data_IF_795433606031
#
_entry.id   IF_795433606031
#
_cell.length_a   1.000
_cell.length_b   1.000
_cell.length_c   1.000
_cell.angle_alpha   90.00
_cell.angle_beta   90.00
_cell.angle_gamma   90.00
#
_symmetry.space_group_name_H-M   'P 1'
#
loop_
_entity.id
_entity.type
_entity.pdbx_description
1 polymer ?
#
# COMPACT_ATOMS: atom_id res chain seq x y z
N UNK A 1 14.59 -11.77 31.03
CA UNK A 1 14.72 -12.72 31.84
C UNK A 1 15.28 -13.16 32.51
N UNK A 2 16.72 -12.97 32.51
CA UNK A 2 17.57 -13.52 33.56
C UNK A 2 18.32 -12.01 34.07
N UNK A 3 18.25 -12.03 35.75
CA UNK A 3 18.38 -11.05 36.14
C UNK A 3 17.99 -9.21 36.26
N UNK A 4 17.99 -9.03 37.28
CA UNK A 4 17.17 -7.82 37.73
C UNK A 4 16.27 -7.04 37.41
N UNK A 5 15.65 -7.74 36.72
CA UNK A 5 14.22 -7.38 35.41
C UNK A 5 12.83 -7.42 36.66
N UNK A 6 12.08 -8.01 37.80
CA UNK A 6 11.12 -8.37 37.91
C UNK A 6 9.93 -9.29 36.78
N UNK A 7 8.89 -9.29 37.06
CA UNK A 7 7.92 -9.29 36.55
C UNK A 7 7.65 -8.22 35.41
N UNK A 8 8.50 -7.64 34.17
CA UNK A 8 8.12 -6.51 33.22
C UNK A 8 8.00 -6.84 32.33
N UNK A 9 8.45 -8.42 31.73
CA UNK A 9 8.53 -8.08 30.37
C UNK A 9 7.67 -7.90 29.21
N UNK A 10 6.30 -7.72 29.55
CA UNK A 10 5.55 -7.36 28.98
C UNK A 10 4.22 -5.98 29.68
N UNK A 11 5.19 -5.20 30.56
CA UNK A 11 4.67 -4.36 31.32
C UNK A 11 4.63 -3.22 30.18
N UNK A 12 4.00 -1.94 30.60
CA UNK A 12 3.89 -0.95 29.44
C UNK A 12 4.83 0.17 29.90
N UNK A 13 5.92 0.10 31.21
CA UNK A 13 6.35 0.86 31.62
C UNK A 13 5.45 2.37 32.02
N UNK A 14 6.08 3.42 32.36
CA UNK A 14 5.83 4.18 32.39
C UNK A 14 4.69 5.32 31.91
N UNK A 15 3.69 5.35 32.45
CA UNK A 15 2.58 6.05 31.95
C UNK A 15 2.18 7.61 31.76
N UNK A 16 3.08 8.17 32.75
CA UNK A 16 3.09 9.69 32.72
C UNK A 16 4.30 10.68 33.95
N UNK A 17 4.44 11.94 33.85
CA UNK A 17 5.45 12.42 34.49
C UNK A 17 4.72 12.99 35.90
N UNK A 18 5.54 13.24 36.74
CA UNK A 18 4.79 13.18 37.90
C UNK A 18 4.73 15.03 38.52
N UNK A 19 5.16 15.54 37.80
CA UNK A 19 4.86 17.60 38.26
C UNK A 19 4.19 17.80 37.40
N UNK A 20 4.30 17.98 35.46
CA UNK A 20 3.53 18.38 34.65
C UNK A 20 3.66 17.42 33.61
N UNK A 21 2.55 17.14 33.29
CA UNK A 21 0.87 17.47 33.29
C UNK A 21 0.47 17.08 34.50
N UNK A 22 1.15 15.60 35.72
CA UNK A 22 0.45 14.87 36.62
C UNK A 22 -0.65 14.24 36.27
N UNK A 23 -0.60 13.59 34.68
CA UNK A 23 -2.10 12.93 34.62
C UNK A 23 -1.45 12.10 33.49
N UNK A 24 -1.71 10.91 32.62
CA UNK A 24 -1.62 10.33 31.62
C UNK A 24 -2.50 10.91 30.78
N UNK A 25 -2.17 11.08 29.50
CA UNK A 25 -2.52 12.16 28.55
C UNK A 25 -3.61 11.12 27.75
N UNK A 26 -4.89 11.74 26.83
CA UNK A 26 -5.59 10.86 26.71
C UNK A 26 -5.43 10.10 25.58
N UNK A 27 -5.41 8.93 24.69
CA UNK A 27 -5.21 8.49 23.32
C UNK A 27 -3.78 7.80 24.08
N UNK A 28 -2.76 7.81 25.09
CA UNK A 28 -2.21 7.43 25.67
C UNK A 28 -2.02 5.96 25.51
N UNK A 29 -1.19 4.77 24.62
CA UNK A 29 -1.54 3.21 24.42
C UNK A 29 -1.54 2.61 25.43
N UNK A 30 -2.41 1.54 25.53
CA UNK A 30 -3.00 0.38 26.94
C UNK A 30 -3.33 -0.20 26.53
N UNK A 31 -3.73 -1.72 27.26
CA UNK A 31 -3.83 -2.85 26.79
C UNK A 31 -5.32 -2.58 26.69
N UNK A 32 -5.89 -3.64 25.77
CA UNK A 32 -7.34 -2.91 25.53
C UNK A 32 -8.08 -4.21 24.24
N UNK A 33 -9.14 -4.34 23.70
CA UNK A 33 -9.56 -5.07 23.12
C UNK A 33 -8.71 -4.82 21.85
N UNK A 34 -8.29 -6.12 20.89
CA UNK A 34 -7.45 -5.86 19.83
C UNK A 34 -8.57 -7.12 18.75
N UNK A 35 -8.40 -6.29 17.52
CA UNK A 35 -9.41 -6.63 16.23
C UNK A 35 -10.88 -6.54 16.15
N UNK A 36 -11.63 -7.31 15.17
CA UNK A 36 -13.00 -6.58 15.25
C UNK A 36 -13.24 -5.46 14.59
N UNK A 37 -11.97 -4.81 13.88
CA UNK A 37 -12.29 -3.69 13.32
C UNK A 37 -12.23 -3.88 11.90
N UNK A 38 -13.02 -2.80 11.26
CA UNK A 38 -13.12 -2.88 9.71
C UNK A 38 -11.59 -2.09 9.16
N UNK A 39 -10.88 -3.44 8.54
CA UNK A 39 -9.57 -2.34 8.27
C UNK A 39 -9.82 -2.65 6.55
N UNK A 40 -9.17 -2.12 5.87
CA UNK A 40 -8.96 -1.54 4.48
C UNK A 40 -7.61 -2.30 3.88
N UNK A 41 -7.48 -3.28 2.98
CA UNK A 41 -6.11 -3.03 2.46
C UNK A 41 -6.28 -2.71 1.11
N UNK A 42 -5.45 -1.83 0.98
CA UNK A 42 -5.99 -0.37 -0.29
C UNK A 42 -4.27 -0.84 -1.74
N UNK A 43 -4.48 -1.06 -2.73
CA UNK A 43 -3.67 -1.52 -3.56
C UNK A 43 -3.42 -3.16 -3.57
N UNK A 44 -4.68 -4.16 -3.75
CA UNK A 44 -4.41 -5.28 -4.43
C UNK A 44 -4.54 -5.63 -5.77
N UNK A 45 -3.63 -6.04 -6.36
CA UNK A 45 -4.14 -6.59 -7.61
C UNK A 45 -5.21 -7.82 -7.86
N UNK A 46 -5.93 -7.88 -9.11
CA UNK A 46 -6.78 -8.88 -9.36
C UNK A 46 -5.98 -9.87 -10.24
N UNK A 47 -6.10 -10.79 -10.04
CA UNK A 47 -5.02 -11.59 -11.24
C UNK A 47 -5.95 -12.80 -12.02
N UNK A 48 -7.34 -13.07 -11.75
CA UNK A 48 -8.11 -13.67 -12.38
C UNK A 48 -9.12 -13.59 -11.83
N UNK A 49 -10.55 -13.43 -12.73
CA UNK A 49 -11.54 -13.46 -12.70
C UNK A 49 -12.27 -14.21 -13.59
N UNK A 50 -12.96 -15.59 -12.98
CA UNK A 50 -14.09 -16.52 -13.44
C UNK A 50 -15.02 -16.34 -13.10
N UNK A 51 -16.26 -15.92 -14.11
CA UNK A 51 -17.36 -15.40 -14.07
C UNK A 51 -18.68 -16.86 -13.66
N UNK A 52 -17.80 -17.94 -14.38
CA UNK A 52 -18.21 -18.92 -14.61
C UNK A 52 -18.38 -19.26 -12.77
N UNK A 53 -17.95 -19.74 -12.10
CA UNK A 53 -17.93 -19.72 -10.62
C UNK A 53 -17.73 -18.34 -9.55
N UNK A 54 -18.13 -18.10 -9.97
CA UNK A 54 -18.10 -16.16 -9.45
C UNK A 54 -17.08 -16.32 -8.77
N UNK A 55 -15.78 -16.01 -9.07
CA UNK A 55 -14.39 -15.88 -8.01
C UNK A 55 -13.64 -15.16 -8.97
N UNK A 56 -13.31 -14.24 -8.27
CA UNK A 56 -11.95 -13.19 -7.98
C UNK A 56 -10.40 -13.55 -6.92
N UNK A 57 -9.64 -13.86 -7.91
CA UNK A 57 -8.27 -14.71 -7.34
C UNK A 57 -7.75 -13.24 -6.95
N UNK A 58 -7.52 -12.31 -5.97
CA UNK A 58 -6.96 -11.44 -5.23
C UNK A 58 -5.39 -11.86 -5.06
N UNK A 59 -4.15 -11.44 -5.37
CA UNK A 59 -2.75 -10.92 -4.61
C UNK A 59 -2.78 -10.31 -3.58
N UNK A 60 -2.74 -10.83 -2.35
CA UNK A 60 -2.56 -10.63 -1.31
C UNK A 60 -3.10 -11.31 -0.13
N UNK A 61 -3.13 -10.53 0.80
CA UNK A 61 -4.13 -11.07 1.89
C UNK A 61 -5.10 -10.32 2.25
N UNK A 62 -6.24 -10.64 2.76
CA UNK A 62 -7.84 -9.96 2.93
C UNK A 62 -8.24 -10.24 4.58
N UNK A 63 -8.15 -9.24 4.78
CA UNK A 63 -8.55 -9.38 6.44
C UNK A 63 -9.84 -10.03 6.76
N UNK A 64 -9.85 -10.43 8.01
CA UNK A 64 -10.55 -11.59 8.41
C UNK A 64 -10.61 -13.14 7.78
N UNK A 65 -11.70 -13.71 8.74
CA UNK A 65 -11.29 -15.20 8.44
C UNK A 65 -12.17 -15.62 7.36
N UNK A 66 -11.95 -16.78 6.60
CA UNK A 66 -12.23 -17.37 5.59
C UNK A 66 -13.91 -17.38 5.80
N UNK A 67 -14.88 -17.32 4.85
CA UNK A 67 -16.00 -17.16 4.62
C UNK A 67 -16.46 -15.75 5.22
N UNK A 68 -15.97 -14.82 5.91
CA UNK A 68 -16.32 -14.10 6.55
C UNK A 68 -16.97 -12.64 5.13
N UNK A 69 -17.84 -11.83 5.53
CA UNK A 69 -18.30 -10.64 4.38
C UNK A 69 -17.04 -9.66 4.09
N UNK A 70 -16.72 -9.27 2.77
CA UNK A 70 -15.44 -8.36 2.75
C UNK A 70 -16.05 -7.80 1.09
N UNK A 71 -16.05 -6.04 1.75
CA UNK A 71 -16.63 -5.18 0.36
C UNK A 71 -15.11 -4.78 -0.36
N UNK A 72 -15.55 -4.90 -1.58
CA UNK A 72 -14.21 -4.93 -2.80
C UNK A 72 -14.87 -3.44 -3.36
N UNK A 73 -14.16 -2.76 -3.17
CA UNK A 73 -14.13 -1.24 -3.97
C UNK A 73 -12.96 -0.71 -4.61
N UNK A 74 -13.06 -0.15 -5.83
CA UNK A 74 -11.97 0.56 -6.76
C UNK A 74 -10.85 1.06 -5.69
N UNK A 75 -9.72 1.22 -5.94
CA UNK A 75 -8.77 2.23 -5.06
C UNK A 75 -8.80 3.33 -5.08
N UNK A 76 -8.37 4.13 -4.67
CA UNK A 76 -8.47 5.98 -4.53
C UNK A 76 -7.16 5.93 -4.54
N UNK A 77 -6.17 5.25 -4.43
CA UNK A 77 -4.53 5.83 -4.87
C UNK A 77 -4.41 4.96 -5.77
N UNK A 78 -4.13 5.96 -6.99
CA UNK A 78 -3.99 5.15 -8.38
C UNK A 78 -2.45 5.58 -8.15
N UNK A 79 -1.76 4.50 -8.38
CA UNK A 79 -0.16 3.81 -8.90
C UNK A 79 0.00 3.57 -9.95
N UNK A 80 0.11 4.89 -10.77
CA UNK A 80 0.65 4.99 -11.84
C UNK A 80 1.38 3.92 -12.45
N UNK A 81 1.11 2.72 -12.94
CA UNK A 81 1.92 1.82 -13.76
C UNK A 81 3.05 2.65 -14.66
N UNK A 82 4.38 2.55 -14.39
CA UNK A 82 5.55 2.68 -15.67
C UNK A 82 4.69 1.93 -16.48
N UNK A 83 4.42 2.32 -17.75
CA UNK A 83 4.42 1.71 -19.18
C UNK A 83 5.85 1.49 -19.25
N UNK A 84 6.07 0.13 -19.22
CA UNK A 84 7.34 -0.54 -19.40
C UNK A 84 7.44 -0.92 -20.62
N UNK A 85 5.86 -1.30 -21.66
CA UNK A 85 6.23 -1.81 -23.13
C UNK A 85 6.50 -0.37 -23.83
N UNK A 86 7.50 -0.95 -24.38
CA UNK A 86 8.40 0.45 -25.75
C UNK A 86 7.18 0.83 -26.49
N UNK A 87 6.97 1.94 -26.45
CA UNK A 87 5.90 2.80 -27.12
C UNK A 87 7.49 3.64 -28.14
N UNK A 88 7.15 2.58 -29.38
CA UNK A 88 7.74 2.96 -30.86
C UNK A 88 6.96 4.04 -30.84
N UNK A 89 7.64 4.80 -30.78
CA UNK A 89 7.36 6.51 -31.35
C UNK A 89 6.48 6.81 -31.92
N UNK A 90 5.02 6.83 -32.32
CA UNK A 90 4.43 7.45 -32.98
C UNK A 90 4.79 8.74 -33.91
N UNK A 91 5.93 9.34 -33.54
CA UNK A 91 6.55 10.23 -34.20
C UNK A 91 6.99 9.77 -35.96
N UNK A 92 6.54 10.08 -37.22
CA UNK A 92 6.99 9.81 -38.04
C UNK A 92 8.05 10.39 -38.46
N UNK A 93 8.19 11.46 -38.14
CA UNK A 93 9.40 12.47 -38.09
C UNK A 93 11.10 11.88 -37.63
N UNK A 94 10.89 11.40 -36.37
CA UNK A 94 11.91 10.51 -35.72
C UNK A 94 12.73 9.66 -35.95
N UNK A 95 11.56 8.66 -37.32
CA UNK A 95 12.02 7.37 -37.62
C UNK A 95 12.60 7.17 -38.97
N UNK A 96 12.25 8.57 -39.44
CA UNK A 96 13.15 9.15 -40.54
C UNK A 96 14.52 9.79 -40.49
N UNK A 97 15.74 9.31 -40.51
CA UNK A 97 16.85 9.40 -40.59
C UNK A 97 17.87 10.48 -41.28
N UNK A 98 17.04 11.39 -42.37
CA UNK A 98 17.39 12.43 -42.77
C UNK A 98 16.66 13.56 -42.34
N UNK A 99 17.67 14.80 -41.86
CA UNK A 99 17.13 16.23 -41.47
C UNK A 99 16.91 16.68 -43.38
N UNK A 100 16.16 17.02 -43.88
CA UNK A 100 15.63 17.91 -45.45
C UNK A 100 16.17 19.01 -45.62
N UNK A 101 16.60 19.48 -44.13
CA UNK A 101 17.00 20.89 -43.80
C UNK A 101 18.86 21.45 -44.18
N UNK A 102 19.11 20.30 -44.16
CA UNK A 102 20.94 20.17 -44.18
C UNK A 102 21.70 19.61 -45.26
N UNK A 103 20.63 19.06 -46.62
CA UNK A 103 21.29 18.64 -47.75
C UNK A 103 20.52 20.22 -48.83
N UNK A 104 20.45 21.16 -48.65
CA UNK A 104 20.58 22.43 -49.42
C UNK A 104 20.93 23.72 -48.81
N UNK A 105 22.40 22.98 -48.27
CA UNK A 105 23.63 23.98 -47.78
C UNK A 105 24.84 23.43 -47.99
N UNK A 106 24.89 23.07 -49.63
CA UNK A 106 25.84 23.08 -50.34
C UNK A 106 25.37 23.52 -51.97
N UNK A 107 25.53 24.27 -52.10
CA UNK A 107 26.21 24.79 -53.22
C UNK A 107 27.61 24.75 -53.69
#
# INVERSE_FOLDING_TARGET
MAHGGGPVHRHAGSMGSSTDPSRIFKGKIGAGHLGVEQVTVQNLDIVKVDPDMNMLVIRGAVPGPKGGLVYIQSTVKVHKAKQTVADISKNPQKASGRNPQKASARG
#
